data_IF_796202193509
#
_entry.id   IF_796202193509
#
_cell.length_a   1.000
_cell.length_b   1.000
_cell.length_c   1.000
_cell.angle_alpha   90.00
_cell.angle_beta   90.00
_cell.angle_gamma   90.00
#
_symmetry.space_group_name_H-M   'P 1'
#
loop_
_entity.id
_entity.type
_entity.pdbx_description
1 polymer ?
#
# COMPACT_ATOMS: atom_id res chain seq x y z
N UNK A 1 -13.56 -9.74 6.48
CA UNK A 1 -13.50 -10.12 5.10
C UNK A 1 -12.49 -9.32 4.48
N UNK A 2 -12.15 -7.63 4.50
CA UNK A 2 -11.21 -6.55 3.82
C UNK A 2 -9.82 -7.26 4.58
N UNK A 3 -9.54 -7.56 5.69
CA UNK A 3 -7.80 -8.10 6.22
C UNK A 3 -7.10 -9.37 5.77
N UNK A 4 -8.24 -10.49 5.54
CA UNK A 4 -8.31 -11.39 5.18
C UNK A 4 -7.71 -11.24 3.43
N UNK A 5 -8.48 -10.47 2.95
CA UNK A 5 -7.97 -10.50 1.12
C UNK A 5 -6.58 -9.80 1.20
N UNK A 6 -6.46 -8.58 1.98
CA UNK A 6 -5.05 -7.95 1.91
C UNK A 6 -4.28 -8.79 2.30
N UNK A 7 -4.00 -9.55 3.46
CA UNK A 7 -3.42 -11.21 4.18
C UNK A 7 -2.76 -11.80 2.67
N UNK A 8 -3.92 -12.30 1.90
CA UNK A 8 -3.40 -13.48 1.02
C UNK A 8 -2.69 -12.49 -0.21
N UNK A 9 -3.61 -11.66 -0.59
CA UNK A 9 -2.53 -10.22 -1.51
C UNK A 9 -1.32 -10.24 -1.03
N UNK A 10 -0.95 -10.07 0.48
CA UNK A 10 0.31 -9.98 0.59
C UNK A 10 1.35 -11.24 0.58
N UNK A 11 0.44 -12.30 1.16
CA UNK A 11 1.14 -13.78 0.82
C UNK A 11 1.54 -13.86 -0.31
N UNK A 12 0.44 -14.07 -1.53
CA UNK A 12 0.60 -13.94 -2.62
C UNK A 12 1.61 -13.23 -3.56
N UNK A 13 2.22 -11.69 -3.19
CA UNK A 13 3.03 -11.07 -3.49
C UNK A 13 4.38 -11.66 -2.93
N UNK A 14 4.77 -11.79 -2.24
CA UNK A 14 5.82 -12.63 -1.26
C UNK A 14 6.55 -13.48 -1.79
N UNK A 15 5.38 -14.46 -1.96
CA UNK A 15 5.51 -15.94 -2.71
C UNK A 15 6.23 -15.69 -4.14
N UNK A 16 5.41 -14.94 -4.96
CA UNK A 16 5.84 -14.37 -6.72
C UNK A 16 7.32 -14.01 -6.37
N UNK A 17 7.53 -12.78 -5.63
CA UNK A 17 8.45 -12.17 -5.32
C UNK A 17 9.65 -13.47 -5.56
N UNK A 18 9.73 -14.02 -4.18
CA UNK A 18 10.30 -15.17 -3.84
C UNK A 18 10.98 -16.42 -4.85
N UNK A 19 9.77 -16.04 -5.60
CA UNK A 19 10.06 -17.25 -7.08
C UNK A 19 10.62 -16.70 -8.27
N UNK A 20 10.48 -15.32 -8.26
CA UNK A 20 11.17 -14.33 -9.39
C UNK A 20 12.73 -13.96 -8.90
N UNK A 21 12.75 -14.00 -7.58
CA UNK A 21 14.07 -12.90 -7.07
C UNK A 21 14.36 -11.54 -8.01
N UNK A 22 13.27 -10.67 -7.76
CA UNK A 22 13.50 -9.76 -8.85
C UNK A 22 15.30 -8.82 -8.40
N UNK A 23 15.62 -8.99 -7.64
CA UNK A 23 16.46 -8.09 -6.87
C UNK A 23 17.51 -8.87 -7.01
N UNK A 24 18.06 -10.25 -7.39
CA UNK A 24 19.05 -10.66 -7.73
C UNK A 24 19.88 -10.27 -9.34
N UNK A 25 21.62 -9.63 -9.00
CA UNK A 25 21.91 -9.08 -10.16
C UNK A 25 22.31 -7.59 -9.85
N UNK A 26 21.84 -7.07 -9.16
CA UNK A 26 22.38 -5.99 -8.50
C UNK A 26 22.99 -5.99 -7.30
N UNK A 27 24.61 -6.27 -7.36
CA UNK A 27 25.65 -5.95 -6.19
C UNK A 27 25.70 -4.35 -6.22
N UNK A 28 24.82 -3.89 -5.27
CA UNK A 28 25.70 -2.62 -4.74
C UNK A 28 27.04 -2.29 -3.71
N UNK A 29 27.79 -2.38 -4.85
CA UNK A 29 29.46 -2.97 -4.02
C UNK A 29 29.49 -1.57 -3.62
N UNK A 30 28.94 -0.35 -3.71
CA UNK A 30 29.17 0.59 -2.65
C UNK A 30 28.66 1.15 -2.20
N UNK A 31 27.41 0.65 -1.45
CA UNK A 31 26.60 0.79 -0.30
C UNK A 31 27.52 0.57 0.90
N UNK A 32 28.28 1.10 1.44
CA UNK A 32 29.02 0.87 2.32
C UNK A 32 28.00 0.12 3.65
N UNK A 33 28.52 -1.47 3.74
CA UNK A 33 27.82 -1.93 5.29
C UNK A 33 28.12 -1.41 6.22
N UNK A 34 29.02 -0.65 6.42
CA UNK A 34 29.36 0.59 7.42
C UNK A 34 27.88 1.39 8.58
N UNK A 35 27.30 2.12 7.19
CA UNK A 35 25.64 2.36 7.92
C UNK A 35 24.51 1.62 8.01
N UNK A 36 24.76 0.61 7.29
CA UNK A 36 23.83 -0.51 8.13
C UNK A 36 24.25 -0.66 9.56
N UNK A 37 24.10 0.15 10.74
CA UNK A 37 24.37 0.20 11.96
C UNK A 37 23.45 -1.12 12.72
N UNK A 38 24.02 -1.78 13.35
CA UNK A 38 23.20 -2.73 14.47
C UNK A 38 21.23 -1.96 14.65
N UNK A 39 20.62 -2.44 13.46
CA UNK A 39 19.61 -2.14 13.05
C UNK A 39 18.87 -3.52 14.56
N UNK A 40 18.95 -3.22 15.71
CA UNK A 40 18.44 -3.91 16.64
C UNK A 40 16.75 -4.69 16.29
N UNK A 41 16.98 -5.91 16.39
CA UNK A 41 16.04 -6.74 15.64
C UNK A 41 15.04 -6.24 16.52
N UNK A 42 13.97 -5.44 16.07
CA UNK A 42 13.03 -4.56 16.67
C UNK A 42 11.43 -5.84 16.61
N UNK A 43 12.02 -6.09 18.38
CA UNK A 43 11.17 -7.27 18.77
C UNK A 43 9.58 -7.36 18.25
N UNK A 44 8.55 -8.25 17.69
CA UNK A 44 7.94 -7.84 17.25
C UNK A 44 6.59 -7.50 18.67
N UNK A 45 7.17 -7.79 19.82
CA UNK A 45 6.54 -7.13 21.02
C UNK A 45 6.67 -5.63 21.31
N UNK A 46 8.07 -5.37 21.28
CA UNK A 46 8.31 -3.83 20.98
C UNK A 46 7.51 -3.04 20.11
N UNK A 47 6.97 -3.73 18.83
CA UNK A 47 6.47 -2.98 17.60
C UNK A 47 5.11 -2.42 18.44
N UNK A 48 4.22 -3.88 19.25
CA UNK A 48 2.93 -3.98 19.27
C UNK A 48 2.80 -2.82 20.40
N UNK A 49 3.95 -3.06 21.28
CA UNK A 49 4.07 -1.57 22.59
C UNK A 49 3.85 -0.33 21.86
N UNK A 50 4.34 -0.31 21.54
CA UNK A 50 4.49 1.16 20.57
C UNK A 50 3.51 1.53 19.62
N UNK A 51 2.64 0.73 19.46
CA UNK A 51 1.63 0.82 18.63
C UNK A 51 0.75 2.03 19.09
N UNK A 52 0.75 2.30 20.46
CA UNK A 52 -0.10 2.83 21.27
C UNK A 52 0.43 4.37 21.60
N UNK A 53 1.17 5.72 21.09
CA UNK A 53 1.31 6.52 21.38
C UNK A 53 1.81 7.38 22.64
N UNK A 54 2.87 7.40 23.37
CA UNK A 54 3.05 7.81 24.34
C UNK A 54 2.63 9.91 24.42
N UNK A 55 3.38 10.19 23.15
CA UNK A 55 2.85 11.10 22.84
C UNK A 55 2.40 11.55 20.92
N UNK A 56 1.24 11.70 20.62
CA UNK A 56 0.42 11.79 19.78
C UNK A 56 1.02 12.75 18.15
N UNK A 57 1.46 13.79 19.56
CA UNK A 57 2.24 14.94 18.58
C UNK A 57 3.58 14.56 18.15
N UNK A 58 4.38 14.06 18.95
CA UNK A 58 5.99 13.98 19.06
C UNK A 58 5.72 12.38 17.91
N UNK A 59 4.99 11.62 17.72
CA UNK A 59 4.71 10.89 16.47
C UNK A 59 4.52 11.33 15.10
N UNK A 60 3.42 12.43 14.95
CA UNK A 60 3.86 13.19 13.81
C UNK A 60 4.77 13.91 13.56
N UNK A 61 5.75 14.59 14.78
CA UNK A 61 6.57 15.26 14.36
C UNK A 61 7.63 14.63 13.79
N UNK A 62 7.85 13.00 14.17
CA UNK A 62 8.95 12.06 13.77
C UNK A 62 8.52 11.55 12.79
N UNK A 63 7.13 11.78 12.17
CA UNK A 63 6.71 10.52 10.92
C UNK A 63 6.52 8.96 11.42
N UNK A 64 6.10 8.89 12.96
CA UNK A 64 5.91 7.40 13.27
C UNK A 64 4.42 7.03 12.77
N UNK A 65 4.17 6.77 11.73
CA UNK A 65 3.06 6.19 11.05
C UNK A 65 2.26 5.50 11.71
N UNK A 66 2.52 4.29 12.41
CA UNK A 66 2.04 3.57 13.03
C UNK A 66 0.91 3.66 14.42
N UNK A 67 1.89 4.47 15.29
CA UNK A 67 0.90 4.89 16.36
C UNK A 67 0.02 6.32 16.17
N UNK A 68 0.54 7.11 14.84
CA UNK A 68 -0.06 8.13 13.80
C UNK A 68 -2.17 7.48 13.86
N UNK A 69 -1.32 6.38 12.79
CA UNK A 69 -3.08 5.63 12.55
C UNK A 69 -3.63 5.41 13.35
N UNK A 70 -2.88 4.48 14.53
CA UNK A 70 -3.90 4.40 15.50
C UNK A 70 -4.57 5.30 16.65
N UNK A 71 -3.74 6.46 16.75
CA UNK A 71 -4.34 7.23 17.10
C UNK A 71 -5.57 8.51 15.91
N UNK A 72 -5.51 8.06 14.98
CA UNK A 72 -6.16 8.40 14.09
C UNK A 72 -7.82 7.83 13.91
N UNK A 73 -7.62 6.34 14.34
CA UNK A 73 -8.87 5.25 14.18
C UNK A 73 -8.98 5.75 15.79
N UNK A 74 -8.77 5.81 16.96
CA UNK A 74 -9.50 6.05 17.65
C UNK A 74 -10.10 7.38 18.28
N UNK A 75 -9.35 8.32 17.69
CA UNK A 75 -10.21 9.51 17.44
C UNK A 75 -11.46 9.20 16.53
N UNK A 76 -11.42 8.53 15.48
CA UNK A 76 -12.20 8.25 14.19
C UNK A 76 -13.48 7.78 15.34
N UNK A 77 -12.96 6.58 15.89
CA UNK A 77 -14.34 6.06 16.94
C UNK A 77 -15.11 6.79 17.51
N UNK A 78 -14.49 7.54 18.57
CA UNK A 78 -14.50 9.10 19.45
C UNK A 78 -15.81 9.64 18.83
N UNK A 79 -14.92 10.27 17.23
CA UNK A 79 -15.71 10.86 16.84
C UNK A 79 -17.46 10.22 16.42
N UNK A 80 -17.67 8.99 16.13
CA UNK A 80 -18.66 8.71 15.30
C UNK A 80 -19.38 8.25 16.73
N UNK A 81 -19.21 7.77 17.99
CA UNK A 81 -20.03 7.72 18.74
C UNK A 81 -20.78 9.25 19.38
N UNK A 82 -19.66 10.12 19.36
CA UNK A 82 -20.05 11.36 19.45
C UNK A 82 -21.71 11.83 18.85
N UNK A 83 -21.35 11.33 17.54
CA UNK A 83 -22.24 12.16 16.28
C UNK A 83 -22.59 13.64 16.35
N UNK A 84 -23.82 13.70 16.07
CA UNK A 84 -24.05 15.54 16.22
C UNK A 84 -23.51 16.42 17.26
N UNK A 85 -22.95 15.97 18.24
CA UNK A 85 -22.06 16.80 19.39
C UNK A 85 -20.94 16.80 18.94
N UNK A 86 -20.05 16.42 18.48
CA UNK A 86 -19.25 16.41 17.65
C UNK A 86 -18.76 17.12 16.42
N UNK A 87 -19.74 17.71 15.80
CA UNK A 87 -19.80 18.12 14.19
C UNK A 87 -18.97 19.08 13.99
N UNK A 88 -18.73 20.01 14.65
CA UNK A 88 -17.56 21.15 14.41
C UNK A 88 -16.37 20.25 14.41
N UNK A 89 -15.76 19.16 15.33
CA UNK A 89 -14.66 18.65 15.11
C UNK A 89 -14.40 17.72 13.97
N UNK A 90 -15.93 17.42 13.50
CA UNK A 90 -15.95 16.24 12.37
C UNK A 90 -15.77 17.05 11.62
N UNK A 91 -16.64 18.17 10.97
CA UNK A 91 -15.80 18.92 9.75
C UNK A 91 -14.86 20.04 9.95
N UNK A 92 -14.38 19.97 11.06
CA UNK A 92 -12.80 20.62 10.91
C UNK A 92 -12.09 19.49 10.04
N UNK A 93 -11.70 18.11 10.67
CA UNK A 93 -11.31 17.09 10.14
C UNK A 93 -11.20 16.90 8.61
N UNK A 94 -12.58 16.91 8.04
CA UNK A 94 -13.12 16.51 6.61
C UNK A 94 -12.22 17.73 5.84
N UNK A 95 -12.93 18.83 6.49
CA UNK A 95 -12.12 20.55 5.68
C UNK A 95 -10.42 20.27 5.53
N UNK A 96 -9.66 19.89 6.75
CA UNK A 96 -8.39 19.57 7.29
C UNK A 96 -8.14 18.86 5.54
N UNK A 97 -8.66 17.37 5.65
CA UNK A 97 -8.30 16.55 4.68
C UNK A 97 -8.50 17.36 3.24
N UNK A 98 -9.71 17.92 3.09
CA UNK A 98 -9.86 17.85 1.32
C UNK A 98 -8.89 19.21 0.74
N UNK A 99 -7.93 19.89 2.40
CA UNK A 99 -6.97 20.87 1.75
C UNK A 99 -5.41 20.16 1.72
N UNK A 100 -5.13 19.22 3.28
CA UNK A 100 -3.93 18.06 2.36
C UNK A 100 -3.87 17.28 1.18
N UNK A 101 -5.37 17.45 0.71
CA UNK A 101 -5.22 16.66 -0.78
C UNK A 101 -5.34 17.52 -1.67
N UNK A 102 -5.60 19.22 -1.43
CA UNK A 102 -5.52 19.79 -2.64
C UNK A 102 -3.99 20.14 -3.00
N UNK A 103 -3.54 20.37 -1.35
CA UNK A 103 -1.56 20.41 -1.39
C UNK A 103 -0.86 19.29 -1.97
N UNK A 104 -1.31 17.88 -1.86
CA UNK A 104 -1.00 16.83 -2.35
C UNK A 104 -1.19 16.98 -3.34
N UNK A 105 -2.11 17.64 -4.16
CA UNK A 105 -2.11 17.60 -5.92
C UNK A 105 -1.63 18.40 -6.41
N UNK A 106 -1.39 19.92 -5.81
CA UNK A 106 -0.22 20.73 -6.12
C UNK A 106 1.25 20.21 -6.09
N UNK A 107 1.86 20.01 -5.06
CA UNK A 107 3.23 19.04 -5.17
C UNK A 107 2.85 17.94 -6.17
N UNK A 108 1.95 17.16 -6.77
CA UNK A 108 2.00 16.07 -7.69
C UNK A 108 1.99 16.58 -9.13
N UNK A 109 1.76 17.91 -9.16
CA UNK A 109 2.01 18.76 -10.59
C UNK A 109 3.76 18.93 -11.08
N UNK A 110 4.40 18.97 -10.09
CA UNK A 110 6.05 19.04 -10.24
C UNK A 110 6.68 17.37 -10.18
N UNK A 111 5.79 16.50 -9.83
CA UNK A 111 6.53 14.86 -9.99
C UNK A 111 7.34 14.41 -10.71
N UNK A 112 7.12 14.78 -12.00
CA UNK A 112 7.70 14.77 -12.97
C UNK A 112 8.69 14.61 -13.37
N UNK A 113 8.84 16.26 -12.89
CA UNK A 113 10.76 17.02 -12.58
C UNK A 113 11.20 15.97 -12.11
N UNK A 114 10.72 15.68 -10.69
CA UNK A 114 11.25 15.12 -9.51
C UNK A 114 11.57 13.86 -10.24
N UNK A 115 10.59 12.79 -10.26
CA UNK A 115 10.85 11.52 -10.99
C UNK A 115 11.87 11.39 -12.11
N UNK A 116 11.69 12.26 -12.95
CA UNK A 116 13.03 12.28 -13.93
C UNK A 116 14.31 12.78 -13.35
N UNK A 117 14.68 13.30 -12.68
CA UNK A 117 15.45 13.39 -11.98
C UNK A 117 16.37 12.45 -11.19
N UNK A 118 15.05 11.31 -10.43
CA UNK A 118 15.38 11.15 -9.94
C UNK A 118 16.35 9.42 -10.39
N UNK A 119 15.06 9.09 -11.77
CA UNK A 119 15.43 8.46 -12.89
C UNK A 119 16.77 8.38 -12.97
N UNK A 120 17.64 10.16 -13.91
CA UNK A 120 18.75 10.47 -14.44
C UNK A 120 19.75 10.17 -13.67
N UNK A 121 19.43 10.39 -12.00
CA UNK A 121 20.54 9.96 -10.85
C UNK A 121 21.26 8.41 -10.50
N UNK A 122 19.43 7.93 -10.88
CA UNK A 122 19.68 6.19 -10.29
C UNK A 122 20.64 5.70 -11.55
N UNK A 123 20.33 5.98 -12.66
CA UNK A 123 20.72 5.49 -14.20
C UNK A 123 22.59 6.17 -14.17
N UNK A 124 22.84 7.32 -13.75
CA UNK A 124 23.92 7.80 -13.33
C UNK A 124 24.88 7.18 -12.28
N UNK A 125 24.27 6.83 -11.66
CA UNK A 125 25.33 6.38 -10.34
C UNK A 125 25.25 4.86 -10.29
N UNK A 126 24.32 3.93 -11.11
CA UNK A 126 24.20 2.65 -11.08
C UNK A 126 24.43 1.65 -12.61
N UNK A 127 24.04 2.88 -13.34
CA UNK A 127 24.20 2.44 -14.84
C UNK A 127 23.30 1.68 -15.49
N UNK A 128 23.39 1.46 -16.46
CA UNK A 128 22.31 0.22 -17.22
C UNK A 128 22.04 -1.10 -16.55
N UNK A 129 22.89 -1.77 -16.01
CA UNK A 129 22.70 -2.96 -14.77
C UNK A 129 21.69 -2.67 -13.98
N UNK A 130 21.12 -1.92 -13.70
CA UNK A 130 19.90 -1.50 -12.55
C UNK A 130 18.87 -1.83 -13.43
N UNK A 131 18.40 -1.82 -14.78
CA UNK A 131 17.52 -1.71 -15.55
C UNK A 131 16.76 -3.23 -15.65
N UNK A 132 17.79 -3.99 -15.80
CA UNK A 132 16.71 -5.42 -15.92
C UNK A 132 16.34 -5.65 -14.60
N UNK A 133 16.96 -5.50 -13.41
CA UNK A 133 16.63 -5.87 -11.79
C UNK A 133 14.99 -5.13 -11.48
N UNK A 134 14.82 -3.72 -12.23
CA UNK A 134 14.11 -3.05 -12.37
C UNK A 134 12.39 -3.27 -12.78
N UNK A 135 12.98 -3.75 -14.03
CA UNK A 135 11.70 -4.67 -14.94
C UNK A 135 11.92 -5.71 -14.20
N UNK A 136 12.38 -6.49 -13.98
CA UNK A 136 11.83 -8.08 -13.06
C UNK A 136 10.99 -7.41 -11.38
N UNK A 137 11.33 -6.52 -10.84
CA UNK A 137 10.39 -5.75 -9.93
C UNK A 137 8.94 -5.34 -10.73
N UNK A 138 9.16 -4.89 -11.33
CA UNK A 138 7.66 -4.44 -12.16
C UNK A 138 7.01 -5.96 -12.65
N UNK A 139 7.96 -6.79 -13.00
CA UNK A 139 7.11 -7.65 -14.01
C UNK A 139 6.95 -8.56 -12.86
N UNK A 140 7.07 -8.78 -11.41
CA UNK A 140 6.56 -9.41 -10.01
C UNK A 140 5.05 -8.90 -9.60
N UNK A 141 5.49 -7.27 -9.11
CA UNK A 141 4.18 -6.66 -9.33
C UNK A 141 3.11 -6.70 -10.13
N UNK A 142 3.39 -6.90 -11.28
CA UNK A 142 2.31 -6.84 -12.71
C UNK A 142 1.59 -8.65 -12.26
N UNK A 143 2.53 -9.20 -12.14
CA UNK A 143 2.00 -10.80 -12.15
C UNK A 143 1.07 -10.93 -10.97
N UNK A 144 1.79 -10.47 -9.67
CA UNK A 144 0.99 -10.74 -8.58
C UNK A 144 -0.68 -9.53 -8.46
N UNK A 145 -0.28 -8.77 -9.25
CA UNK A 145 -1.45 -8.24 -9.32
C UNK A 145 -2.87 -8.83 -10.14
N UNK A 146 -2.19 -9.64 -11.19
CA UNK A 146 -2.51 -10.13 -12.19
C UNK A 146 -3.27 -11.72 -11.61
N UNK A 147 -2.49 -11.95 -10.42
CA UNK A 147 -2.84 -13.43 -9.88
C UNK A 147 -4.05 -12.88 -8.75
N UNK A 148 -3.98 -11.72 -8.54
CA UNK A 148 -5.11 -11.37 -7.46
C UNK A 148 -5.98 -11.20 -7.98
N UNK A 149 -6.13 -10.71 -9.15
CA UNK A 149 -7.59 -10.08 -9.59
C UNK A 149 -7.83 -11.28 -10.55
N UNK A 150 -7.46 -11.99 -11.27
CA UNK A 150 -7.69 -12.80 -11.99
C UNK A 150 -7.99 -14.33 -11.84
N UNK A 151 -6.87 -14.67 -10.79
CA UNK A 151 -7.20 -15.75 -9.54
C UNK A 151 -8.08 -15.58 -8.57
N UNK A 152 -7.07 -14.69 -7.32
CA UNK A 152 -7.62 -15.16 -6.12
C UNK A 152 -8.79 -14.42 -5.61
N UNK A 153 -9.68 -13.05 -6.37
CA UNK A 153 -10.77 -12.52 -6.60
C UNK A 153 -11.69 -13.44 -7.19
N UNK A 154 -11.25 -13.77 -8.26
CA UNK A 154 -12.09 -14.74 -9.12
C UNK A 154 -12.54 -16.00 -8.57
N UNK A 155 -12.08 -16.50 -7.66
CA UNK A 155 -12.08 -17.67 -6.76
C UNK A 155 -13.03 -17.54 -5.42
N UNK A 156 -12.57 -16.61 -4.53
CA UNK A 156 -13.55 -15.68 -3.63
C UNK A 156 -14.86 -15.22 -3.80
N UNK A 157 -14.99 -14.32 -5.09
CA UNK A 157 -16.50 -14.43 -6.33
C UNK A 157 -17.17 -15.94 -6.14
N UNK A 158 -16.59 -16.93 -7.31
CA UNK A 158 -16.96 -18.17 -7.11
C UNK A 158 -17.53 -18.63 -5.65
N UNK A 159 -16.37 -19.04 -4.77
CA UNK A 159 -17.25 -19.55 -3.96
C UNK A 159 -18.22 -18.53 -2.65
N UNK A 160 -17.90 -17.87 -2.64
CA UNK A 160 -19.01 -16.86 -1.49
C UNK A 160 -20.51 -16.61 -2.65
N UNK A 161 -19.85 -16.46 -4.04
CA UNK A 161 -21.82 -15.99 -4.43
C UNK A 161 -22.09 -16.89 -5.36
N UNK A 162 -21.36 -17.85 -6.34
CA UNK A 162 -21.39 -18.53 -7.39
C UNK A 162 -22.01 -17.93 -8.36
N UNK A 163 -21.72 -16.67 -8.64
CA UNK A 163 -21.89 -16.08 -9.93
C UNK A 163 -20.57 -16.04 -10.25
N UNK A 164 -20.71 -16.30 -11.90
CA UNK A 164 -20.04 -16.74 -13.29
C UNK A 164 -18.71 -15.82 -13.21
N UNK A 165 -17.50 -15.43 -12.77
CA UNK A 165 -16.44 -14.51 -12.32
C UNK A 165 -15.97 -13.79 -13.82
N UNK A 166 -16.02 -14.73 -14.82
CA UNK A 166 -16.07 -13.97 -16.30
C UNK A 166 -17.13 -13.02 -16.65
N UNK A 167 -18.59 -13.12 -16.33
CA UNK A 167 -19.34 -12.13 -16.68
C UNK A 167 -19.24 -10.97 -15.75
N UNK A 168 -18.80 -11.24 -14.23
CA UNK A 168 -18.50 -10.19 -13.54
C UNK A 168 -17.49 -9.69 -14.51
N UNK A 169 -16.45 -9.85 -14.66
CA UNK A 169 -14.97 -9.11 -15.12
C UNK A 169 -15.58 -8.76 -16.19
N UNK A 170 -16.30 -9.11 -17.39
CA UNK A 170 -16.48 -8.08 -18.63
C UNK A 170 -17.97 -6.99 -18.17
N UNK A 171 -18.44 -7.32 -17.21
CA UNK A 171 -19.39 -6.10 -17.19
C UNK A 171 -18.52 -4.95 -15.88
N UNK A 172 -17.68 -5.46 -15.10
CA UNK A 172 -16.88 -4.59 -14.06
C UNK A 172 -15.63 -3.77 -15.09
N UNK A 173 -15.50 -4.30 -16.05
CA UNK A 173 -13.93 -3.85 -17.20
C UNK A 173 -14.34 -2.11 -17.49
N UNK A 174 -15.01 -1.44 -17.43
CA UNK A 174 -15.31 -0.40 -17.98
C UNK A 174 -15.13 0.72 -16.49
N UNK A 175 -15.12 0.01 -15.29
CA UNK A 175 -14.40 0.70 -13.72
C UNK A 175 -13.43 -0.34 -13.44
N UNK A 176 -12.58 -0.76 -13.69
CA UNK A 176 -11.19 -1.27 -13.93
C UNK A 176 -10.39 -0.40 -14.73
N UNK A 177 -10.83 -0.42 -15.92
CA UNK A 177 -10.29 0.75 -17.12
C UNK A 177 -10.04 2.13 -16.63
N UNK A 178 -11.18 2.78 -16.03
CA UNK A 178 -11.34 4.26 -15.58
C UNK A 178 -10.27 4.12 -14.50
N UNK A 179 -10.21 2.87 -13.07
CA UNK A 179 -9.30 2.48 -11.78
C UNK A 179 -7.47 3.08 -12.89
N UNK A 180 -7.69 2.05 -13.39
CA UNK A 180 -5.98 2.07 -14.29
C UNK A 180 -5.96 3.36 -14.35
N UNK A 181 -6.59 4.38 -15.72
CA UNK A 181 -6.38 5.33 -16.15
C UNK A 181 -6.03 6.76 -14.93
N UNK A 182 -6.87 6.18 -14.33
CA UNK A 182 -6.86 7.86 -13.03
C UNK A 182 -6.46 7.36 -12.13
N UNK A 183 -5.71 6.40 -11.92
CA UNK A 183 -4.93 5.88 -10.28
C UNK A 183 -4.81 6.20 -9.20
N UNK A 184 -6.17 6.53 -9.00
CA UNK A 184 -6.90 6.56 -7.60
C UNK A 184 -8.27 5.84 -7.51
N UNK A 185 -8.46 5.27 -6.26
CA UNK A 185 -9.68 4.68 -6.21
C UNK A 185 -11.01 5.92 -5.35
N UNK A 186 -10.59 6.47 -5.39
CA UNK A 186 -11.58 7.41 -4.64
C UNK A 186 -12.35 8.43 -5.86
N UNK A 187 -11.69 8.40 -7.21
CA UNK A 187 -12.17 8.88 -8.47
C UNK A 187 -12.75 7.73 -9.09
N UNK A 188 -12.65 6.68 -9.01
CA UNK A 188 -13.67 5.47 -9.10
C UNK A 188 -14.80 4.95 -8.34
N UNK A 189 -14.74 5.50 -7.17
CA UNK A 189 -16.34 5.11 -6.59
C UNK A 189 -17.94 4.97 -7.10
N UNK A 190 -18.07 6.71 -7.64
CA UNK A 190 -19.03 6.79 -8.63
C UNK A 190 -19.43 6.09 -9.79
N UNK A 191 -18.26 5.57 -10.22
CA UNK A 191 -18.67 4.95 -11.36
C UNK A 191 -18.70 3.55 -10.89
N UNK A 192 -18.30 3.07 -9.94
CA UNK A 192 -18.93 1.83 -9.41
C UNK A 192 -19.95 1.21 -8.94
N UNK A 193 -20.20 2.35 -7.84
CA UNK A 193 -21.56 1.96 -7.09
C UNK A 193 -22.99 2.03 -8.32
N UNK A 194 -22.58 2.63 -9.72
CA UNK A 194 -23.08 3.16 -10.58
C UNK A 194 -23.47 2.01 -11.68
N UNK A 195 -22.35 1.05 -11.78
CA UNK A 195 -21.91 -0.07 -12.53
C UNK A 195 -22.46 -1.09 -11.39
N UNK A 196 -22.37 -1.68 -10.28
CA UNK A 196 -23.06 -3.00 -9.11
C UNK A 196 -24.24 -2.62 -9.13
N UNK A 197 -25.14 -1.27 -9.12
CA UNK A 197 -26.18 -1.31 -9.21
C UNK A 197 -27.19 -1.40 -10.28
N UNK A 198 -26.24 -0.97 -11.86
CA UNK A 198 -27.31 -1.17 -12.69
C UNK A 198 -26.85 -2.53 -13.37
N UNK A 199 -25.47 -2.64 -13.19
CA UNK A 199 -25.15 -4.16 -14.56
C UNK A 199 -24.88 -5.31 -13.52
N UNK A 200 -24.69 -5.59 -12.11
CA UNK A 200 -24.65 -6.47 -11.47
C UNK A 200 -25.73 -6.91 -10.60
N UNK A 201 -26.57 -5.79 -10.44
CA UNK A 201 -27.92 -5.87 -9.63
C UNK A 201 -27.63 -5.76 -7.91
N UNK A 202 -26.68 -5.03 -7.47
CA UNK A 202 -25.96 -5.39 -6.29
C UNK A 202 -26.83 -3.72 -5.55
N UNK A 203 -27.69 -3.73 -4.68
CA UNK A 203 -28.48 -2.79 -4.03
C UNK A 203 -27.60 -1.56 -3.77
N UNK A 204 -27.75 -0.17 -4.53
CA UNK A 204 -27.68 1.00 -4.19
C UNK A 204 -26.31 1.37 -2.74
N UNK A 205 -27.61 1.06 -1.84
CA UNK A 205 -27.81 0.95 -0.60
C UNK A 205 -26.63 0.62 0.26
N UNK A 206 -25.91 -0.79 -0.08
CA UNK A 206 -25.09 -1.47 0.04
C UNK A 206 -23.83 -1.40 -0.45
N UNK A 207 -23.86 -0.56 -1.96
CA UNK A 207 -22.56 -0.48 -2.21
C UNK A 207 -22.21 0.89 -2.30
N UNK A 208 -23.15 2.26 -1.68
CA UNK A 208 -22.70 3.17 -1.22
C UNK A 208 -22.25 3.40 0.03
N UNK A 209 -22.38 2.29 0.78
CA UNK A 209 -21.49 2.28 2.18
C UNK A 209 -20.19 1.35 1.89
N UNK A 210 -20.56 0.15 1.08
CA UNK A 210 -18.98 -1.21 0.92
C UNK A 210 -18.14 -0.15 0.30
N UNK A 211 -18.47 0.38 -1.00
CA UNK A 211 -17.16 0.75 -2.29
C UNK A 211 -17.19 2.24 -1.40
N UNK A 212 -16.49 3.07 -0.49
CA UNK A 212 -16.28 4.14 0.00
C UNK A 212 -15.19 3.29 1.03
N UNK A 213 -15.91 2.57 2.13
CA UNK A 213 -14.79 1.49 2.88
C UNK A 213 -14.09 1.22 2.63
N UNK A 214 -14.32 0.05 1.87
CA UNK A 214 -13.23 -0.79 0.89
C UNK A 214 -12.12 -0.05 0.23
N UNK A 215 -12.51 1.38 -0.64
CA UNK A 215 -11.45 2.48 -1.37
C UNK A 215 -10.55 2.43 -0.11
N UNK A 216 -11.14 2.66 0.83
CA UNK A 216 -10.08 3.12 2.82
C UNK A 216 -9.41 2.23 3.04
N UNK A 217 -9.92 1.10 3.16
CA UNK A 217 -9.64 -0.45 3.97
C UNK A 217 -8.61 -1.11 3.20
N UNK A 218 -8.89 -0.96 2.30
CA UNK A 218 -9.06 -2.43 1.38
C UNK A 218 -7.54 -2.28 0.51
N UNK A 219 -6.52 -1.58 0.51
CA UNK A 219 -5.32 -0.87 -0.17
C UNK A 219 -4.69 -2.50 -0.95
N UNK A 220 -5.02 -3.54 -1.23
CA UNK A 220 -3.98 -4.52 -1.54
C UNK A 220 -3.49 -4.81 -2.64
N UNK A 221 -3.71 -3.83 -3.64
CA UNK A 221 -2.44 -3.49 -4.74
C UNK A 221 -1.09 -3.12 -4.11
N UNK A 222 -1.50 -1.98 -2.89
CA UNK A 222 -0.40 -1.25 -2.60
C UNK A 222 0.51 -2.33 -1.75
N UNK A 223 -0.52 -3.06 -0.63
CA UNK A 223 0.43 -3.83 0.02
C UNK A 223 1.11 -5.20 -0.91
N UNK A 224 0.87 -5.63 -2.01
CA UNK A 224 1.21 -6.33 -3.22
C UNK A 224 2.75 -5.64 -3.50
N UNK A 225 2.66 -4.11 -3.86
CA UNK A 225 3.50 -3.79 -4.23
C UNK A 225 4.67 -3.43 -3.08
N UNK A 226 4.29 -3.49 -2.03
CA UNK A 226 4.84 -3.38 -0.35
C UNK A 226 5.50 -4.84 0.10
N UNK A 227 4.92 -5.54 -0.91
CA UNK A 227 5.28 -6.99 -0.42
C UNK A 227 6.44 -7.94 -1.36
N UNK A 228 6.29 -7.05 -2.75
CA UNK A 228 7.64 -7.18 -3.49
C UNK A 228 8.60 -6.41 -3.41
N UNK A 229 8.28 -4.87 -3.23
CA UNK A 229 9.32 -4.18 -3.00
C UNK A 229 10.71 -4.61 -1.55
N UNK A 230 9.73 -4.75 -0.46
CA UNK A 230 10.67 -5.60 0.62
C UNK A 230 11.44 -6.44 0.04
N UNK A 231 11.00 -7.50 -0.38
CA UNK A 231 11.56 -9.07 -1.43
C UNK A 231 12.42 -7.95 -2.21
N UNK A 232 12.48 -7.25 -2.46
CA UNK A 232 13.41 -6.67 -3.78
C UNK A 232 14.59 -6.05 -3.31
N UNK A 233 14.08 -4.99 -2.18
CA UNK A 233 15.54 -4.46 -1.28
C UNK A 233 15.57 -5.27 -0.71
N UNK A 234 15.67 -6.12 -0.03
CA UNK A 234 16.08 -7.07 0.95
C UNK A 234 17.19 -7.67 0.18
N UNK A 235 16.90 -8.49 -1.35
CA UNK A 235 17.94 -8.71 -2.03
C UNK A 235 19.06 -7.68 -2.48
N UNK A 236 19.02 -6.65 -2.68
CA UNK A 236 19.33 -5.55 -3.40
C UNK A 236 20.64 -5.67 -2.51
N UNK A 237 19.87 -5.55 -1.25
CA UNK A 237 20.95 -5.31 -0.09
C UNK A 237 21.79 -6.55 0.15
N UNK A 238 21.72 -7.95 -0.26
CA UNK A 238 21.96 -8.71 0.31
C UNK A 238 21.85 -9.26 1.84
N UNK A 239 20.57 -9.07 2.08
CA UNK A 239 20.18 -9.44 3.20
C UNK A 239 18.84 -10.76 2.91
N UNK A 240 19.14 -11.45 4.00
CA UNK A 240 18.22 -12.85 3.65
C UNK A 240 16.60 -12.44 4.97
N UNK A 241 15.96 -11.97 4.63
CA UNK A 241 14.57 -12.19 5.15
C UNK A 241 14.49 -13.66 6.05
N UNK A 242 14.09 -13.80 7.33
CA UNK A 242 13.99 -14.56 8.34
C UNK A 242 12.22 -15.08 8.52
N UNK A 243 11.81 -16.42 8.02
CA UNK A 243 10.41 -16.41 8.14
C UNK A 243 9.62 -15.35 9.32
N UNK A 244 10.18 -14.97 10.80
CA UNK A 244 9.46 -14.11 11.39
C UNK A 244 9.10 -12.46 10.79
N UNK A 245 10.51 -12.11 10.13
CA UNK A 245 10.64 -11.15 9.39
C UNK A 245 9.04 -11.41 8.28
N UNK A 246 9.06 -11.52 7.67
CA UNK A 246 7.94 -12.23 6.73
C UNK A 246 6.63 -12.10 6.87
N UNK A 247 6.61 -12.80 8.54
CA UNK A 247 5.21 -12.14 8.97
C UNK A 247 5.35 -10.90 9.51
N UNK A 248 6.23 -10.49 9.88
CA UNK A 248 6.09 -9.30 10.50
C UNK A 248 5.85 -7.91 9.09
N UNK A 249 6.20 -7.76 7.96
CA UNK A 249 5.79 -7.90 7.04
C UNK A 249 4.20 -8.03 6.11
N UNK A 250 3.90 -8.68 6.66
CA UNK A 250 2.46 -9.11 6.29
C UNK A 250 1.53 -8.23 7.45
N UNK A 251 2.02 -8.41 8.56
CA UNK A 251 1.37 -7.48 9.80
C UNK A 251 1.64 -6.30 9.61
N UNK A 252 2.40 -5.55 9.33
CA UNK A 252 3.11 -3.96 9.15
C UNK A 252 1.98 -3.56 7.74
N UNK A 253 2.41 -4.31 6.57
CA UNK A 253 1.62 -4.33 5.33
C UNK A 253 -0.09 -3.90 5.44
N UNK A 254 -0.45 -4.91 6.24
CA UNK A 254 -1.80 -5.01 6.27
C UNK A 254 -2.40 -3.61 7.31
N UNK A 255 -1.82 -3.55 8.12
CA UNK A 255 -1.85 -2.21 9.23
C UNK A 255 -1.58 -0.99 8.46
N UNK A 256 -0.44 -0.55 7.42
CA UNK A 256 -0.32 0.17 6.12
C UNK A 256 -1.40 0.48 5.34
N UNK A 257 -2.32 -0.79 4.72
CA UNK A 257 -3.54 -0.63 4.08
C UNK A 257 -4.47 -0.01 4.61
N UNK A 258 -4.64 -0.12 5.81
CA UNK A 258 -5.79 0.56 6.39
C UNK A 258 -5.53 2.41 6.52
N UNK A 259 -4.05 2.45 6.86
CA UNK A 259 -3.76 4.35 6.99
C UNK A 259 -3.81 4.42 5.74
N UNK A 260 -3.79 3.76 4.39
CA UNK A 260 -3.22 4.51 3.31
C UNK A 260 -4.34 5.26 2.19
N UNK A 261 -4.49 6.12 2.28
CA UNK A 261 -5.29 7.24 1.32
C UNK A 261 -5.37 6.72 -0.06
N UNK A 262 -6.50 6.83 -0.52
CA UNK A 262 -6.76 6.44 -2.00
C UNK A 262 -6.30 7.16 -2.88
N UNK A 263 -4.65 8.29 -3.12
CA UNK A 263 -4.77 9.19 -3.73
C UNK A 263 -3.12 8.53 -4.51
N UNK A 264 -2.37 8.58 -5.23
CA UNK A 264 -1.42 8.18 -5.99
C UNK A 264 0.22 8.35 -5.08
N UNK A 265 1.24 7.17 -5.81
CA UNK A 265 1.99 7.37 -4.35
C UNK A 265 2.04 7.42 -3.37
N UNK A 266 0.84 7.04 -2.49
CA UNK A 266 0.86 7.23 -0.92
C UNK A 266 1.48 5.75 -0.16
N UNK A 267 1.12 5.02 -1.30
CA UNK A 267 1.95 3.69 -0.89
C UNK A 267 3.36 3.44 -0.94
N UNK A 268 4.28 4.33 -1.15
CA UNK A 268 5.63 4.44 -0.79
C UNK A 268 6.02 5.24 0.20
N UNK A 269 5.16 5.73 0.88
CA UNK A 269 5.35 6.54 1.99
C UNK A 269 5.33 5.40 3.25
N UNK A 270 4.48 4.82 2.97
CA UNK A 270 4.04 3.42 3.83
C UNK A 270 4.90 2.32 4.03
N UNK A 271 5.48 2.31 2.51
CA UNK A 271 6.68 1.29 2.52
C UNK A 271 7.74 1.30 3.26
N UNK A 272 8.33 3.04 3.46
CA UNK A 272 9.08 3.23 4.52
C UNK A 272 8.79 2.33 5.77
N UNK A 273 7.68 2.53 6.58
CA UNK A 273 7.19 1.87 7.77
C UNK A 273 7.43 0.40 7.71
N UNK A 274 7.38 -0.36 6.55
CA UNK A 274 7.30 -1.62 6.63
C UNK A 274 8.71 -1.86 6.22
N UNK A 275 9.67 -1.31 5.76
CA UNK A 275 11.20 -1.25 5.60
C UNK A 275 11.68 -1.38 7.48
N UNK A 276 11.34 -0.06 8.09
CA UNK A 276 11.61 -0.08 8.79
C UNK A 276 11.45 -0.85 10.16
N UNK A 277 10.00 -1.54 10.18
CA UNK A 277 9.46 -2.91 10.85
C UNK A 277 10.47 -4.11 10.73
N UNK A 278 10.87 -4.27 9.55
CA UNK A 278 11.96 -5.46 9.45
C UNK A 278 13.23 -5.09 9.09
N UNK A 279 13.93 -3.96 9.58
CA UNK A 279 15.17 -3.59 9.78
C UNK A 279 15.84 -3.23 8.14
N UNK A 280 15.15 -3.11 7.52
CA UNK A 280 15.79 -2.66 5.60
C UNK A 280 15.76 -1.06 5.83
N UNK A 281 16.79 -0.83 5.33
CA UNK A 281 17.30 0.32 4.73
C UNK A 281 15.82 1.63 3.51
N UNK A 282 15.74 2.80 4.47
CA UNK A 282 14.46 2.95 3.74
C UNK A 282 15.34 3.90 2.31
N UNK A 283 16.12 4.16 2.13
CA UNK A 283 17.14 4.60 0.79
C UNK A 283 16.88 3.31 -0.07
N UNK A 284 16.50 2.45 0.19
CA UNK A 284 15.95 1.61 -1.31
C UNK A 284 14.43 1.89 -1.62
N UNK A 285 13.88 2.94 -1.08
CA UNK A 285 12.50 3.09 -1.60
C UNK A 285 13.39 3.90 -3.24
N UNK A 286 14.22 4.57 -3.05
CA UNK A 286 15.09 5.19 -4.36
C UNK A 286 15.09 4.41 -5.54
N UNK A 287 15.15 3.38 -5.29
CA UNK A 287 15.30 2.35 -6.66
C UNK A 287 14.03 2.08 -7.21
N UNK A 288 12.71 2.18 -6.21
CA UNK A 288 11.58 2.07 -6.68
C UNK A 288 10.47 2.96 -7.17
#
# INVERSE_FOLDING_TARGET
FYLCTTALAIIVALGIALMIDPGTGVAMENVSKADIGNTEQVSMADTLLNIIPKNPIGAMANGDMLPIIVFALFIGVLLAKMGNRASTVSNFFAQFNDLMMEMTMAVMKVAPIGVFCLIAKTFAEIGFDAFLPMLKYMGAVTLALAVQCLVVYQLLLFVFTRLNPLRFLKRFSPVMMFAFTTATSNATIPLSIDTLDKKIGVSKKISSFTIPLGATINMDGTSIMQGVAVIFIAQVYGMELTPAQLLTVIATAMIASIGTAGIPSVGLIMLAMVLTSVGLPTEGIALI
#
